data_IF_064289160590
#
_entry.id   IF_064289160590
#
_cell.length_a   1.000
_cell.length_b   1.000
_cell.length_c   1.000
_cell.angle_alpha   90.00
_cell.angle_beta   90.00
_cell.angle_gamma   90.00
#
_symmetry.space_group_name_H-M   'P 1'
#
loop_
_entity.id
_entity.type
_entity.pdbx_description
1 polymer ?
#
# COMPACT_ATOMS: atom_id res chain seq x y z
N UNK A 1 -6.31 7.82 -18.78
CA UNK A 1 -5.74 7.27 -17.27
C UNK A 1 -4.77 5.39 -17.94
N UNK A 2 -3.73 5.56 -17.21
CA UNK A 2 -3.45 4.23 -16.98
C UNK A 2 -4.44 3.29 -16.67
N UNK A 3 -5.56 3.26 -15.97
CA UNK A 3 -6.48 2.19 -15.85
C UNK A 3 -7.17 2.56 -16.56
N UNK A 4 -7.33 3.11 -18.00
CA UNK A 4 -8.04 2.98 -18.89
C UNK A 4 -8.19 1.57 -19.78
N UNK A 5 -6.68 1.24 -19.05
CA UNK A 5 -5.62 -0.58 -20.31
C UNK A 5 -6.58 -2.04 -19.46
N UNK A 6 -7.55 -1.45 -17.97
CA UNK A 6 -7.99 -2.62 -17.29
C UNK A 6 -9.59 -2.46 -17.35
N UNK A 7 -9.54 -0.91 -17.97
CA UNK A 7 -11.59 -0.60 -17.94
C UNK A 7 -11.92 -0.95 -19.11
N UNK A 8 -11.35 0.06 -19.98
CA UNK A 8 -11.96 0.77 -21.23
C UNK A 8 -12.16 -0.42 -22.25
N UNK A 9 -12.82 -0.58 -23.66
CA UNK A 9 -12.86 -1.06 -24.68
C UNK A 9 -13.73 -2.72 -24.44
N UNK A 10 -13.60 -3.05 -25.56
CA UNK A 10 -14.38 -4.71 -25.50
C UNK A 10 -13.86 -5.87 -25.16
N UNK A 11 -11.80 -6.08 -25.80
CA UNK A 11 -11.92 -6.76 -24.86
C UNK A 11 -11.21 -6.64 -23.70
N UNK A 12 -11.80 -5.92 -22.61
CA UNK A 12 -11.59 -5.46 -21.09
C UNK A 12 -12.74 -6.00 -20.79
N UNK A 13 -14.34 -6.47 -21.62
CA UNK A 13 -14.87 -7.12 -20.69
C UNK A 13 -15.33 -7.75 -19.63
N UNK A 14 -14.18 -8.94 -19.85
CA UNK A 14 -13.58 -9.84 -18.46
C UNK A 14 -13.20 -9.52 -16.87
N UNK A 15 -12.35 -8.05 -17.21
CA UNK A 15 -11.60 -7.42 -16.62
C UNK A 15 -13.07 -6.37 -15.33
N UNK A 16 -13.65 -5.96 -16.38
CA UNK A 16 -14.89 -5.07 -15.96
C UNK A 16 -16.01 -5.81 -14.81
N UNK A 17 -16.26 -7.30 -15.53
CA UNK A 17 -17.15 -8.16 -14.78
C UNK A 17 -16.13 -8.58 -13.22
N UNK A 18 -14.85 -8.41 -13.23
CA UNK A 18 -14.13 -8.54 -11.72
C UNK A 18 -14.12 -7.55 -11.46
N UNK A 19 -13.94 -6.38 -11.81
CA UNK A 19 -14.39 -5.31 -10.70
C UNK A 19 -15.63 -5.04 -10.53
N UNK A 20 -16.90 -5.15 -11.11
CA UNK A 20 -18.10 -4.97 -10.84
C UNK A 20 -18.09 -6.40 -9.14
N UNK A 21 -17.56 -7.55 -9.61
CA UNK A 21 -17.69 -8.33 -8.17
C UNK A 21 -16.86 -8.25 -7.49
N UNK A 22 -16.04 -6.85 -6.95
CA UNK A 22 -15.48 -6.06 -6.30
C UNK A 22 -16.13 -5.20 -5.60
N UNK A 23 -17.60 -4.82 -6.51
CA UNK A 23 -18.42 -4.13 -6.15
C UNK A 23 -18.12 -2.44 -6.71
N UNK A 24 -17.10 -2.18 -7.70
CA UNK A 24 -17.29 -1.13 -8.46
C UNK A 24 -18.69 -1.00 -9.21
N UNK A 25 -19.17 0.41 -9.33
CA UNK A 25 -19.66 0.73 -9.89
C UNK A 25 -19.47 1.36 -11.91
N UNK A 26 -20.33 1.73 -12.91
CA UNK A 26 -19.75 2.03 -13.92
C UNK A 26 -19.96 3.34 -13.61
N UNK A 27 -19.75 4.00 -12.86
CA UNK A 27 -19.59 5.84 -12.33
C UNK A 27 -17.89 5.43 -11.81
N UNK A 28 -17.44 4.66 -11.24
CA UNK A 28 -16.64 4.93 -10.72
C UNK A 28 -15.41 4.25 -11.51
N UNK A 29 -15.99 3.06 -12.63
CA UNK A 29 -15.14 2.35 -13.62
C UNK A 29 -14.85 3.79 -15.07
N UNK A 30 -15.20 5.01 -14.54
CA UNK A 30 -14.66 6.47 -14.85
C UNK A 30 -13.70 7.13 -14.36
N UNK A 31 -13.65 7.06 -13.54
CA UNK A 31 -12.84 7.43 -12.35
C UNK A 31 -11.26 7.37 -12.01
N UNK A 32 -10.65 7.85 -12.20
CA UNK A 32 -9.09 7.42 -11.84
C UNK A 32 -8.85 6.79 -10.75
N UNK A 33 -8.11 5.92 -10.74
CA UNK A 33 -7.65 4.38 -10.13
C UNK A 33 -6.60 4.86 -8.76
N UNK A 34 -6.68 4.76 -7.82
CA UNK A 34 -5.49 5.02 -7.19
C UNK A 34 -5.18 3.94 -5.74
N UNK A 35 -3.89 3.43 -5.82
CA UNK A 35 -3.84 2.64 -5.23
C UNK A 35 -3.62 2.68 -3.62
N UNK A 36 -3.76 2.16 -2.89
CA UNK A 36 -3.19 2.59 -1.40
C UNK A 36 -2.59 1.80 -0.53
N UNK A 37 -0.94 1.94 -0.86
CA UNK A 37 -0.18 0.56 -0.19
C UNK A 37 -0.16 0.92 1.31
N UNK A 38 -0.79 -0.11 1.99
CA UNK A 38 -0.42 0.16 3.23
C UNK A 38 0.56 -0.86 3.65
N UNK A 39 1.47 -0.96 4.93
CA UNK A 39 1.99 -1.82 5.68
C UNK A 39 1.35 -2.34 7.04
N UNK A 40 0.06 -2.09 6.97
CA UNK A 40 -0.65 -2.77 8.46
C UNK A 40 -0.71 -4.09 9.09
N UNK A 41 -0.02 -4.40 10.28
CA UNK A 41 -0.44 -5.29 10.50
C UNK A 41 -0.02 -5.69 11.64
N UNK A 42 -0.62 -6.82 12.63
CA UNK A 42 -0.68 -6.50 14.37
C UNK A 42 0.62 -7.10 14.82
N UNK A 43 1.51 -7.36 14.35
CA UNK A 43 3.35 -7.98 14.42
C UNK A 43 4.04 -6.64 15.02
N UNK A 44 4.20 -5.57 14.26
CA UNK A 44 4.81 -4.89 14.21
C UNK A 44 3.78 -3.27 14.69
N UNK A 45 4.78 -3.57 15.91
CA UNK A 45 4.17 -2.17 17.15
C UNK A 45 3.81 -0.39 16.11
N UNK A 46 4.63 -0.48 15.48
CA UNK A 46 4.68 1.06 14.26
C UNK A 46 3.69 0.42 13.75
N UNK A 47 3.15 -0.11 13.02
CA UNK A 47 2.24 -0.81 12.23
C UNK A 47 0.74 -0.62 12.38
N UNK A 48 0.51 -1.06 13.57
CA UNK A 48 -0.35 -1.81 14.21
C UNK A 48 -1.96 -0.56 13.93
N UNK A 49 -1.74 0.96 13.66
CA UNK A 49 -2.97 1.90 13.61
C UNK A 49 -2.75 2.57 12.18
N UNK A 50 -2.55 1.71 11.59
CA UNK A 50 -2.51 2.14 10.16
C UNK A 50 -3.38 1.95 9.10
N UNK A 51 -4.29 1.34 9.52
CA UNK A 51 -5.80 0.93 9.20
C UNK A 51 -6.38 2.14 8.92
N UNK A 52 -6.12 2.74 10.23
CA UNK A 52 -6.91 4.36 10.38
C UNK A 52 -6.45 5.28 10.22
N UNK A 53 -5.35 5.29 9.51
CA UNK A 53 -4.88 6.00 7.87
C UNK A 53 -4.96 5.95 7.05
N UNK A 54 -4.99 4.53 6.97
CA UNK A 54 -5.94 3.99 5.26
C UNK A 54 -7.59 4.00 5.01
N UNK A 55 -8.04 4.78 6.09
CA UNK A 55 -9.67 4.88 6.54
C UNK A 55 -9.11 6.68 5.92
N UNK A 56 -8.77 7.50 6.36
CA UNK A 56 -8.99 8.61 6.11
C UNK A 56 -8.18 8.92 4.80
N UNK A 57 -7.29 8.11 4.08
CA UNK A 57 -6.75 8.32 2.96
C UNK A 57 -7.98 7.95 1.81
N UNK A 58 -8.62 6.29 1.95
CA UNK A 58 -9.77 6.32 1.66
C UNK A 58 -10.85 7.44 1.28
N UNK A 59 -11.37 8.38 2.28
CA UNK A 59 -12.42 9.06 2.14
C UNK A 59 -11.34 10.64 0.92
N UNK A 60 -10.52 10.56 1.32
CA UNK A 60 -9.93 11.84 0.63
C UNK A 60 -9.52 11.80 -0.44
N UNK A 61 -9.09 10.45 -1.31
CA UNK A 61 -9.29 10.01 -2.12
C UNK A 61 -10.41 9.72 -3.12
N UNK A 62 -11.44 9.12 -2.15
CA UNK A 62 -13.25 9.44 -2.60
C UNK A 62 -13.33 10.61 -2.63
N UNK A 63 -13.38 11.85 -1.83
CA UNK A 63 -14.07 13.09 -2.20
C UNK A 63 -13.09 14.06 -3.45
N UNK A 64 -12.01 13.25 -3.42
CA UNK A 64 -11.09 13.86 -4.43
C UNK A 64 -11.47 13.68 -5.82
N UNK A 65 -12.46 12.73 -6.08
CA UNK A 65 -13.15 12.14 -7.13
C UNK A 65 -12.21 10.95 -7.74
N UNK A 66 -11.18 10.80 -7.14
CA UNK A 66 -10.97 8.89 -7.05
C UNK A 66 -11.37 7.71 -6.63
N UNK A 67 -11.31 6.57 -6.95
CA UNK A 67 -11.42 5.38 -6.46
C UNK A 67 -10.46 4.89 -5.62
N UNK A 68 -10.81 4.66 -4.09
CA UNK A 68 -9.51 4.11 -3.68
C UNK A 68 -9.30 2.35 -3.77
N UNK A 69 -8.22 1.98 -3.84
CA UNK A 69 -8.14 0.27 -3.80
C UNK A 69 -7.01 0.24 -2.92
N UNK A 70 -7.00 -0.52 -2.10
CA UNK A 70 -6.10 -0.93 -0.79
C UNK A 70 -5.38 -2.37 -1.43
N UNK A 71 -4.09 -2.23 -1.27
CA UNK A 71 -3.14 -3.37 -0.99
C UNK A 71 -2.38 -3.56 -0.09
N UNK A 72 -1.71 -4.61 0.15
CA UNK A 72 -1.01 -4.49 1.35
C UNK A 72 0.75 -4.71 0.72
N UNK A 73 1.38 -4.00 1.47
CA UNK A 73 3.23 -4.08 2.09
C UNK A 73 3.40 -4.86 3.19
N UNK A 74 4.39 -5.80 3.03
CA UNK A 74 5.27 -6.66 4.37
C UNK A 74 5.57 -5.30 4.83
N UNK A 75 5.87 -5.88 6.02
CA UNK A 75 6.91 -5.06 7.03
C UNK A 75 7.46 -6.06 7.93
N UNK A 76 8.84 -6.20 8.77
CA UNK A 76 9.40 -7.16 9.27
C UNK A 76 9.85 -6.02 10.78
N UNK A 77 9.29 -6.04 12.05
CA UNK A 77 10.03 -5.32 13.25
C UNK A 77 11.13 -5.57 13.51
N UNK A 78 12.62 -4.99 13.30
CA UNK A 78 13.71 -4.96 13.90
C UNK A 78 14.39 -5.62 15.08
N UNK A 79 13.47 -4.51 15.77
CA UNK A 79 12.73 -5.10 17.62
C UNK A 79 12.59 -6.49 18.05
N UNK A 80 11.91 -6.90 16.95
CA UNK A 80 11.43 -8.48 17.19
C UNK A 80 12.03 -9.16 16.95
N UNK A 81 12.46 -9.03 15.67
CA UNK A 81 13.69 -9.90 15.00
C UNK A 81 14.97 -9.61 15.48
N UNK A 82 15.65 -8.98 16.50
CA UNK A 82 16.74 -8.40 17.26
C UNK A 82 17.37 -9.64 18.03
N UNK A 83 18.41 -10.15 17.78
CA UNK A 83 19.57 -11.10 18.45
C UNK A 83 18.83 -12.84 17.82
N UNK A 84 18.59 -13.01 17.00
CA UNK A 84 18.04 -14.38 16.65
C UNK A 84 18.56 -14.01 14.70
N UNK A 85 18.40 -15.21 14.49
CA UNK A 85 18.61 -15.45 12.92
C UNK A 85 16.96 -14.51 12.34
N UNK A 86 15.67 -14.60 12.92
CA UNK A 86 15.27 -13.46 12.05
C UNK A 86 15.79 -12.06 11.58
N UNK A 87 16.20 -11.70 12.14
CA UNK A 87 17.28 -10.45 11.74
C UNK A 87 18.12 -10.62 10.22
N UNK A 88 18.24 -11.60 10.08
CA UNK A 88 18.62 -11.72 8.78
C UNK A 88 17.40 -11.60 7.49
N UNK A 89 16.41 -11.28 7.94
CA UNK A 89 15.16 -11.26 7.12
C UNK A 89 14.83 -9.73 6.96
N UNK A 90 15.52 -9.05 7.95
CA UNK A 90 14.98 -7.14 7.93
C UNK A 90 15.33 -6.47 6.65
N UNK A 91 16.81 -6.28 6.72
CA UNK A 91 17.00 -5.86 5.53
C UNK A 91 16.74 -6.04 4.23
N UNK A 92 16.64 -7.27 3.83
CA UNK A 92 15.94 -7.97 2.18
C UNK A 92 14.49 -7.93 2.14
N UNK A 93 13.92 -7.34 3.23
CA UNK A 93 12.63 -6.97 3.24
C UNK A 93 11.99 -5.66 2.11
N UNK A 94 13.34 -4.80 2.30
CA UNK A 94 13.37 -3.80 1.68
C UNK A 94 13.00 -3.94 -0.18
N UNK A 95 13.57 -4.23 -0.66
CA UNK A 95 13.85 -4.80 -2.10
C UNK A 95 12.69 -5.91 -2.08
N UNK A 96 11.93 -6.96 -1.38
CA UNK A 96 10.87 -7.07 -1.55
C UNK A 96 9.69 -6.42 -1.71
N UNK A 97 9.90 -5.47 -0.81
CA UNK A 97 8.50 -4.52 -0.94
C UNK A 97 8.42 -3.57 -1.87
N UNK A 98 9.85 -3.18 -2.78
CA UNK A 98 10.12 -2.68 -3.85
C UNK A 98 9.30 -3.02 -4.57
N UNK A 99 9.47 -4.17 -4.89
CA UNK A 99 9.44 -5.65 -5.87
C UNK A 99 8.24 -5.96 -6.41
N UNK A 100 7.24 -6.50 -5.41
CA UNK A 100 6.19 -6.61 -4.98
C UNK A 100 4.95 -5.41 -4.82
N UNK A 101 5.30 -4.33 -4.44
CA UNK A 101 4.61 -2.98 -4.61
C UNK A 101 4.55 -2.74 -5.63
N UNK A 102 5.73 -2.64 -6.76
CA UNK A 102 5.96 -2.45 -8.64
C UNK A 102 5.12 -3.47 -9.39
N UNK A 103 5.21 -5.17 -8.84
CA UNK A 103 3.96 -5.85 -9.51
C UNK A 103 3.09 -5.20 -9.27
N UNK A 104 2.40 -5.15 -8.33
CA UNK A 104 1.06 -5.00 -7.96
C UNK A 104 0.58 -3.32 -8.67
N UNK A 105 1.39 -2.53 -8.80
CA UNK A 105 1.03 -1.45 -9.30
C UNK A 105 1.24 -1.33 -10.75
N UNK A 106 2.08 -1.95 -11.36
CA UNK A 106 2.22 -2.13 -12.69
C UNK A 106 0.99 -3.19 -13.19
N UNK A 107 0.73 -4.16 -12.80
CA UNK A 107 -0.44 -5.22 -12.82
C UNK A 107 -1.94 -4.68 -13.38
N UNK A 108 -2.17 -3.67 -11.91
CA UNK A 108 -3.68 -3.47 -11.75
C UNK A 108 -3.41 -1.69 -12.39
N UNK A 109 -2.47 -1.23 -13.04
CA UNK A 109 -2.17 -0.09 -13.73
C UNK A 109 -2.95 1.20 -13.29
N UNK A 110 -2.72 1.49 -11.76
CA UNK A 110 -3.10 2.33 -10.88
C UNK A 110 -2.69 3.95 -11.88
N UNK A 111 -3.30 4.85 -11.62
CA UNK A 111 -3.02 6.27 -11.87
C UNK A 111 -2.57 6.72 -11.28
N UNK A 112 -2.04 6.82 -9.67
CA UNK A 112 -1.63 7.09 -8.40
C UNK A 112 -1.46 6.58 -7.43
N UNK A 113 -0.75 6.77 -6.51
CA UNK A 113 -0.62 5.77 -5.49
C UNK A 113 -0.79 6.87 -4.05
N UNK A 114 -0.76 6.09 -2.88
CA UNK A 114 -0.92 6.81 -1.70
C UNK A 114 -0.40 5.64 -0.77
N UNK A 115 0.77 6.08 -0.48
CA UNK A 115 1.75 5.01 0.25
C UNK A 115 1.73 4.98 1.98
N UNK A 116 1.12 4.53 2.29
CA UNK A 116 1.31 4.43 3.84
C UNK A 116 1.71 3.50 4.81
N UNK A 117 3.40 3.72 4.22
CA UNK A 117 4.22 3.05 5.09
C UNK A 117 4.15 3.45 6.63
N UNK A 118 5.63 2.72 7.75
CA UNK A 118 6.14 3.07 9.01
C UNK A 118 7.52 2.05 8.75
N UNK A 119 8.33 2.73 9.77
CA UNK A 119 9.56 1.70 10.22
C UNK A 119 10.29 2.00 8.88
N UNK A 120 11.97 1.76 9.40
CA UNK A 120 13.21 1.97 8.78
C UNK A 120 13.31 0.94 7.01
N UNK A 121 12.75 0.10 7.34
CA UNK A 121 12.59 -0.87 5.91
C UNK A 121 11.84 -0.75 4.95
N UNK A 122 10.23 -0.65 5.72
CA UNK A 122 9.22 -0.45 4.83
C UNK A 122 9.51 1.03 3.76
N UNK A 123 9.44 2.31 4.66
CA UNK A 123 9.71 3.47 3.84
C UNK A 123 10.77 3.58 2.93
N UNK A 124 11.68 3.20 2.80
CA UNK A 124 12.95 3.17 1.88
C UNK A 124 12.40 2.13 0.67
N UNK A 125 11.31 0.57 0.72
CA UNK A 125 11.45 -0.18 0.56
C UNK A 125 10.01 0.62 -0.92
N UNK A 126 9.04 1.33 -0.52
CA UNK A 126 8.14 2.12 -0.70
C UNK A 126 8.48 3.21 -1.75
N UNK A 127 9.33 4.15 -1.28
CA UNK A 127 10.37 5.48 -2.16
C UNK A 127 10.64 4.39 -3.05
N UNK A 128 11.76 3.09 -2.99
CA UNK A 128 12.14 2.41 -3.78
C UNK A 128 11.31 1.81 -5.41
N UNK A 129 10.07 1.49 -5.08
CA UNK A 129 8.75 1.39 -5.64
C UNK A 129 8.15 2.16 -6.26
N UNK A 130 8.05 3.67 -5.54
CA UNK A 130 7.72 4.85 -6.37
C UNK A 130 8.57 5.14 -7.24
N UNK A 131 9.79 4.99 -6.87
CA UNK A 131 10.53 5.46 -7.84
C UNK A 131 10.72 4.71 -9.43
N UNK A 132 10.21 3.80 -9.35
CA UNK A 132 10.66 2.48 -10.40
C UNK A 132 9.23 2.89 -11.24
N UNK A 133 7.50 2.76 -10.23
CA UNK A 133 6.77 2.73 -11.02
C UNK A 133 6.68 3.98 -11.93
N UNK A 134 6.58 4.79 -11.58
CA UNK A 134 6.96 7.06 -11.61
C UNK A 134 5.48 7.08 -12.26
N UNK A 135 4.39 6.64 -11.42
CA UNK A 135 3.12 7.83 -11.14
C UNK A 135 3.21 8.71 -10.46
N UNK A 136 2.12 9.77 -9.80
CA UNK A 136 2.11 10.44 -9.16
C UNK A 136 1.79 9.73 -7.81
N UNK A 137 2.61 10.10 -7.11
CA UNK A 137 2.68 8.63 -5.63
C UNK A 137 3.13 10.30 -4.52
N UNK A 138 2.09 9.65 -3.25
CA UNK A 138 2.17 10.46 -1.96
C UNK A 138 2.45 9.70 -0.82
N UNK A 139 3.37 9.97 0.30
CA UNK A 139 3.81 9.43 1.42
C UNK A 139 2.51 10.01 2.74
N UNK A 140 2.32 8.93 3.33
CA UNK A 140 1.89 9.14 4.40
C UNK A 140 2.54 8.42 5.67
N UNK A 141 3.46 8.90 6.44
CA UNK A 141 3.65 8.22 7.07
C UNK A 141 3.10 8.21 8.72
N UNK A 142 3.04 6.76 9.25
CA UNK A 142 2.52 6.46 10.44
C UNK A 142 2.52 7.04 11.83
N UNK A 143 3.97 7.68 11.96
CA UNK A 143 4.23 8.55 12.57
C UNK A 143 5.20 7.60 13.70
N UNK A 144 5.86 8.23 14.87
CA UNK A 144 6.25 7.56 16.18
C UNK A 144 5.88 6.58 16.04
N UNK A 145 6.47 5.53 16.86
CA UNK A 145 5.65 3.90 18.04
C UNK A 145 5.53 4.41 19.15
N UNK A 146 4.13 4.05 19.61
CA UNK A 146 4.00 4.37 21.12
C UNK A 146 5.03 2.90 21.91
N UNK A 147 5.59 3.47 22.83
CA UNK A 147 6.66 2.59 23.76
C UNK A 147 6.15 2.31 24.47
N UNK A 148 5.55 1.18 24.83
CA UNK A 148 4.77 0.03 26.10
C UNK A 148 5.48 0.55 27.16
N UNK A 149 4.79 0.76 28.52
CA UNK A 149 5.92 0.49 30.02
C UNK A 149 5.66 -0.72 30.39
N UNK A 150 7.14 -0.79 30.58
CA UNK A 150 7.44 -2.47 31.58
C UNK A 150 6.95 -2.04 32.89
N UNK A 151 6.15 -2.20 33.34
CA UNK A 151 6.67 -2.11 35.14
C UNK A 151 6.90 -3.54 35.42
N UNK A 152 8.32 -3.25 35.82
CA UNK A 152 8.94 -4.30 36.50
C UNK A 152 8.29 -4.55 37.87
N UNK A 153 7.65 -5.81 37.62
CA UNK A 153 7.02 -6.91 38.73
C UNK A 153 8.70 -7.35 39.23
#
# INVERSE_FOLDING_TARGET
MRSDNVKKGMQQAPHRSLFNALGFTEEEMKKPMVGIVSSYNEIVPGHMNLDKIVNAVKLGVAEAGGVPVVFPAIAVCDGIAMGHIGMKYSLVTRDLIADSTECMALAHQFDALVMVPNCDKNVPGLLMAAARINVPTVFVSGGPVVLGCFERQ
#
